data_IF_239897268808
#
_entry.id   IF_239897268808
#
_cell.length_a   1.000
_cell.length_b   1.000
_cell.length_c   1.000
_cell.angle_alpha   90.00
_cell.angle_beta   90.00
_cell.angle_gamma   90.00
#
_symmetry.space_group_name_H-M   'P 1'
#
loop_
_entity.id
_entity.type
_entity.pdbx_description
1 polymer ?
#
# COMPACT_ATOMS: atom_id res chain seq x y z
N UNK A 1 5.82 19.23 18.68
CA UNK A 1 5.54 18.35 17.48
C UNK A 1 6.42 17.77 16.75
N UNK A 2 6.60 15.85 17.06
CA UNK A 2 7.78 15.60 16.08
C UNK A 2 7.45 15.82 14.64
N UNK A 3 7.85 16.34 13.26
CA UNK A 3 7.84 16.29 12.03
C UNK A 3 7.83 14.52 11.59
N UNK A 4 7.12 14.20 11.34
CA UNK A 4 7.30 12.80 10.40
C UNK A 4 6.55 13.14 8.70
N UNK A 5 7.49 12.27 8.49
CA UNK A 5 7.55 12.17 6.60
C UNK A 5 6.72 10.99 6.20
N UNK A 6 6.08 11.27 5.34
CA UNK A 6 5.16 10.27 4.82
C UNK A 6 5.93 9.74 3.12
N UNK A 7 6.87 8.94 2.87
CA UNK A 7 7.72 8.70 1.52
C UNK A 7 6.64 8.38 0.22
N UNK A 8 5.61 10.04 -0.01
CA UNK A 8 4.65 9.86 -1.27
C UNK A 8 4.07 10.78 -1.81
N UNK A 9 3.68 10.98 -2.84
CA UNK A 9 3.06 12.34 -3.04
C UNK A 9 1.84 11.88 -3.76
N UNK A 10 1.48 11.43 -3.27
CA UNK A 10 0.04 10.96 -2.88
C UNK A 10 -0.90 11.65 -1.68
N UNK A 11 -1.33 13.07 -1.74
CA UNK A 11 -2.07 13.60 -1.15
C UNK A 11 -3.38 12.39 -0.26
N UNK A 12 -3.92 11.54 -1.07
CA UNK A 12 -4.69 10.77 -0.19
C UNK A 12 -4.26 9.93 0.58
N UNK A 13 -3.15 8.65 0.09
CA UNK A 13 -1.65 8.53 1.65
C UNK A 13 -1.65 9.33 2.63
N UNK A 14 -1.61 10.36 2.62
CA UNK A 14 -1.08 11.31 3.72
C UNK A 14 -2.33 11.73 4.33
N UNK A 15 -3.65 12.09 3.97
CA UNK A 15 -4.84 12.58 4.60
C UNK A 15 -4.98 11.11 5.03
N UNK A 16 -5.06 10.02 4.72
CA UNK A 16 -5.39 8.72 5.29
C UNK A 16 -4.63 7.98 6.21
N UNK A 17 -3.04 8.79 6.55
CA UNK A 17 -2.66 8.49 7.79
C UNK A 17 -2.74 9.44 8.92
N UNK A 18 -2.85 10.57 8.59
CA UNK A 18 -2.79 11.31 9.41
C UNK A 18 -4.33 11.32 9.78
N UNK A 19 -5.23 11.37 9.46
CA UNK A 19 -6.43 10.98 10.13
C UNK A 19 -6.36 9.68 10.87
N UNK A 20 -5.81 8.20 10.75
CA UNK A 20 -5.38 7.18 11.19
C UNK A 20 -4.78 7.94 12.73
N UNK A 21 -3.73 8.58 12.38
CA UNK A 21 -2.69 9.13 13.59
C UNK A 21 -3.64 10.04 14.73
N UNK A 22 -4.34 10.88 14.04
CA UNK A 22 -5.23 11.65 15.04
C UNK A 22 -6.41 10.90 15.68
N UNK A 23 -6.97 10.02 15.09
CA UNK A 23 -7.55 8.79 15.77
C UNK A 23 -7.50 8.49 17.06
N UNK A 24 -6.29 7.91 16.86
CA UNK A 24 -5.22 7.43 17.83
C UNK A 24 -4.61 8.46 19.05
N UNK A 25 -5.11 9.76 19.01
CA UNK A 25 -4.56 10.66 20.00
C UNK A 25 -2.79 10.93 19.32
N UNK A 26 -2.11 11.14 18.50
CA UNK A 26 -1.11 11.38 18.14
C UNK A 26 -1.05 12.27 17.04
N UNK A 27 -0.70 13.58 17.40
CA UNK A 27 -0.73 14.88 16.58
C UNK A 27 0.77 15.05 16.44
N UNK A 28 1.20 14.42 14.86
CA UNK A 28 2.36 14.85 14.58
C UNK A 28 1.61 15.67 13.23
N UNK A 29 3.27 16.33 13.24
CA UNK A 29 3.18 17.45 12.03
C UNK A 29 3.36 16.50 10.33
N UNK A 30 2.73 15.37 10.02
CA UNK A 30 2.67 14.83 8.73
C UNK A 30 2.95 15.78 7.42
N UNK A 31 4.51 15.35 6.92
CA UNK A 31 3.92 16.26 5.71
C UNK A 31 4.61 14.87 4.56
N UNK A 32 4.24 14.94 3.09
CA UNK A 32 4.48 14.18 2.10
C UNK A 32 6.04 14.33 1.35
N UNK A 33 6.03 13.20 0.12
CA UNK A 33 7.48 13.55 0.31
C UNK A 33 7.47 14.73 -0.94
N UNK A 34 6.75 15.35 -1.17
CA UNK A 34 6.50 16.65 -2.15
C UNK A 34 7.06 18.21 -1.56
N UNK A 35 7.40 17.61 0.30
CA UNK A 35 7.84 18.78 0.88
C UNK A 35 9.46 18.94 0.50
N UNK A 36 10.04 17.76 -0.06
CA UNK A 36 11.52 18.06 0.03
C UNK A 36 11.87 17.06 -1.78
N UNK A 37 11.81 18.23 -2.64
CA UNK A 37 11.64 18.21 -3.86
C UNK A 37 12.70 17.89 -4.67
N UNK A 38 13.79 18.35 -4.11
CA UNK A 38 15.20 17.88 -3.86
C UNK A 38 15.85 16.50 -3.98
N UNK A 39 14.97 15.46 -3.02
CA UNK A 39 15.31 14.37 -2.93
C UNK A 39 14.72 13.21 -3.89
N UNK A 40 15.58 12.31 -4.69
CA UNK A 40 15.02 11.86 -6.15
C UNK A 40 14.07 10.64 -5.20
N UNK A 41 13.37 9.90 -6.60
CA UNK A 41 12.35 8.94 -5.54
C UNK A 41 13.59 7.71 -6.10
N UNK A 42 13.08 7.27 -4.60
CA UNK A 42 13.92 5.55 -4.64
C UNK A 42 13.52 4.65 -5.34
N UNK A 43 14.51 3.80 -6.03
CA UNK A 43 14.29 2.75 -6.69
C UNK A 43 14.56 1.08 -5.80
N UNK A 44 13.43 1.01 -6.10
CA UNK A 44 12.08 -0.62 -5.46
C UNK A 44 13.14 -1.52 -5.81
N UNK A 45 14.82 -1.51 -5.38
CA UNK A 45 15.50 -2.90 -5.80
C UNK A 45 15.13 -4.25 -4.73
N UNK A 46 14.24 -3.83 -3.48
CA UNK A 46 13.99 -5.48 -2.62
C UNK A 46 12.94 -5.86 -3.63
N UNK A 47 12.91 -7.78 -2.53
CA UNK A 47 12.15 -8.90 -3.29
C UNK A 47 10.90 -8.80 -2.42
N UNK A 48 11.17 -7.73 -1.84
CA UNK A 48 9.45 -7.98 -0.94
C UNK A 48 9.04 -6.64 -0.24
N UNK A 49 7.68 -6.32 -0.10
CA UNK A 49 6.93 -5.34 -0.18
C UNK A 49 7.63 -4.31 1.80
N UNK A 50 8.20 -5.06 1.86
CA UNK A 50 8.72 -5.17 3.48
C UNK A 50 10.24 -4.49 2.81
N UNK A 51 10.87 -4.77 2.45
CA UNK A 51 11.89 -4.01 2.17
C UNK A 51 11.95 -3.35 1.38
N UNK A 52 11.43 -2.76 0.09
CA UNK A 52 10.86 -1.82 -0.27
C UNK A 52 9.93 -0.80 0.37
N UNK A 53 9.49 -1.02 1.08
CA UNK A 53 9.19 0.09 1.99
C UNK A 53 10.45 0.70 3.06
N UNK A 54 10.89 0.02 3.78
CA UNK A 54 12.27 0.05 4.32
C UNK A 54 12.98 0.79 3.40
N UNK A 55 13.91 0.66 2.04
CA UNK A 55 14.04 1.46 1.74
C UNK A 55 13.78 2.56 1.44
N UNK A 56 12.57 2.88 0.92
CA UNK A 56 11.85 4.24 1.00
C UNK A 56 12.06 5.42 2.01
N UNK A 57 11.72 4.59 3.30
CA UNK A 57 11.91 5.14 4.36
C UNK A 57 13.28 5.41 4.85
N UNK A 58 14.10 5.25 4.83
CA UNK A 58 15.48 5.15 4.60
C UNK A 58 16.22 5.63 4.07
N UNK A 59 15.80 6.40 2.97
CA UNK A 59 16.46 7.40 1.97
C UNK A 59 15.24 8.52 2.31
N UNK A 60 14.49 8.56 3.04
CA UNK A 60 13.84 9.90 3.55
C UNK A 60 14.77 9.98 4.83
N UNK A 61 14.40 9.10 5.86
CA UNK A 61 15.19 9.34 6.96
C UNK A 61 16.58 9.95 7.22
N UNK A 62 17.40 8.97 6.54
CA UNK A 62 18.75 9.57 5.77
C UNK A 62 18.59 11.22 5.46
N UNK A 63 18.17 11.61 4.41
CA UNK A 63 18.41 12.89 3.34
C UNK A 63 17.56 13.87 4.32
N UNK A 64 16.63 13.69 5.64
CA UNK A 64 16.04 15.01 6.17
C UNK A 64 16.40 14.80 7.45
N UNK A 65 16.83 13.74 8.15
CA UNK A 65 17.36 13.71 9.22
C UNK A 65 15.98 13.81 10.47
N UNK A 66 15.01 13.01 9.58
CA UNK A 66 13.56 13.50 10.76
C UNK A 66 13.22 11.68 10.09
N UNK A 67 12.47 11.19 11.02
CA UNK A 67 11.46 9.97 11.04
C UNK A 67 10.43 10.24 9.54
N UNK A 68 10.49 8.96 9.10
CA UNK A 68 10.32 8.57 7.72
C UNK A 68 9.39 7.29 8.13
N UNK A 69 8.03 7.37 7.35
CA UNK A 69 7.00 6.45 7.55
C UNK A 69 7.30 6.05 5.59
N UNK A 70 7.25 5.08 4.79
CA UNK A 70 6.74 4.59 4.04
C UNK A 70 5.76 3.27 3.66
N UNK A 71 5.02 3.13 2.83
CA UNK A 71 4.32 1.59 2.33
C UNK A 71 4.46 1.07 0.69
N UNK A 72 5.09 0.12 0.84
CA UNK A 72 4.76 -0.43 -0.19
C UNK A 72 3.83 -1.27 -0.57
N UNK A 73 3.30 -1.67 -1.64
CA UNK A 73 1.63 -2.25 -1.74
C UNK A 73 1.56 -3.03 -2.98
N UNK A 74 0.70 -4.07 -3.35
CA UNK A 74 0.45 -5.22 -4.32
C UNK A 74 -0.62 -5.85 -4.41
N UNK A 75 -1.06 -6.62 -5.47
CA UNK A 75 -1.94 -7.80 -5.22
C UNK A 75 -1.21 -9.21 -5.52
N UNK A 76 -1.38 -9.47 -4.38
CA UNK A 76 -1.14 -11.60 -4.34
C UNK A 76 -1.79 -12.38 -4.99
N UNK A 77 -1.88 -12.69 -5.88
CA UNK A 77 -2.59 -14.57 -6.18
C UNK A 77 -2.19 -15.66 -6.10
N UNK A 78 -2.87 -16.28 -5.14
CA UNK A 78 -2.28 -17.52 -4.85
C UNK A 78 -1.85 -18.59 -5.99
N UNK A 79 -3.17 -18.87 -7.21
CA UNK A 79 -2.82 -19.57 -7.76
C UNK A 79 -1.50 -19.59 -9.06
N UNK A 80 -0.86 -18.24 -8.88
CA UNK A 80 0.32 -17.49 -9.15
C UNK A 80 1.47 -17.87 -8.87
N UNK A 81 1.52 -18.43 -7.44
CA UNK A 81 2.58 -18.32 -6.40
C UNK A 81 2.73 -16.72 -5.68
N UNK A 82 1.91 -15.98 -5.55
CA UNK A 82 1.76 -14.76 -4.83
C UNK A 82 2.13 -13.25 -5.75
N UNK A 83 2.63 -13.99 -7.31
CA UNK A 83 2.28 -12.32 -7.99
C UNK A 83 0.71 -12.06 -8.29
N UNK A 84 0.84 -10.99 -8.93
CA UNK A 84 2.10 -10.62 -9.40
C UNK A 84 2.92 -9.41 -8.43
N UNK A 85 2.14 -9.53 -6.85
CA UNK A 85 3.35 -8.98 -5.95
C UNK A 85 3.84 -7.67 -5.83
N UNK A 86 5.27 -7.49 -5.45
CA UNK A 86 6.28 -6.23 -5.90
C UNK A 86 6.34 -6.04 -7.28
N UNK A 87 5.77 -6.46 -8.47
CA UNK A 87 5.62 -6.30 -9.81
C UNK A 87 4.00 -5.70 -10.14
N UNK A 88 3.42 -5.12 -9.37
CA UNK A 88 1.41 -5.28 -9.20
C UNK A 88 1.75 -3.89 -10.07
N UNK A 89 2.66 -2.71 -10.10
CA UNK A 89 2.50 -1.25 -10.78
C UNK A 89 3.12 -1.62 -12.05
N UNK A 90 3.58 -2.24 -12.41
CA UNK A 90 4.22 -2.75 -13.88
C UNK A 90 4.13 -4.51 -14.34
N UNK A 91 2.75 -5.00 -14.41
CA UNK A 91 2.90 -6.11 -14.32
C UNK A 91 2.93 -6.57 -15.76
N UNK A 92 1.93 -5.41 -17.15
CA UNK A 92 2.09 -5.46 -18.06
C UNK A 92 3.60 -4.92 -18.87
N UNK A 93 4.78 -4.83 -17.87
CA UNK A 93 5.82 -4.14 -18.28
C UNK A 93 6.05 -2.42 -17.88
N UNK A 94 4.93 -1.64 -17.90
CA UNK A 94 4.91 -0.20 -17.98
C UNK A 94 4.56 0.21 -16.28
N UNK A 95 5.29 1.12 -16.04
CA UNK A 95 4.84 1.43 -14.55
C UNK A 95 3.80 2.48 -14.46
N UNK A 96 2.51 1.89 -13.86
CA UNK A 96 1.41 2.76 -13.71
C UNK A 96 0.56 2.49 -14.41
N UNK A 97 0.59 1.73 -15.82
CA UNK A 97 -0.55 1.02 -16.80
C UNK A 97 -1.59 0.65 -15.90
N UNK A 98 -2.31 0.77 -15.09
CA UNK A 98 -2.87 -0.10 -14.34
C UNK A 98 -4.20 -0.69 -15.65
N UNK A 99 -4.70 -0.39 -16.51
CA UNK A 99 -5.68 -1.00 -17.64
C UNK A 99 -4.97 -2.02 -18.36
N UNK A 100 -3.60 -1.65 -18.47
CA UNK A 100 -2.63 -2.94 -18.98
C UNK A 100 -2.60 -3.72 -18.16
N UNK A 101 -2.04 -4.40 -16.65
CA UNK A 101 -1.53 -4.65 -15.94
C UNK A 101 -2.69 -6.00 -15.47
N UNK A 102 -4.40 -4.87 -15.04
CA UNK A 102 -5.41 -6.05 -15.01
C UNK A 102 -5.98 -6.51 -16.35
N UNK A 103 -5.81 -5.67 -17.67
CA UNK A 103 -5.96 -6.97 -18.77
C UNK A 103 -5.27 -8.07 -18.40
N UNK A 104 -3.80 -8.14 -18.51
CA UNK A 104 -2.93 -9.10 -18.56
C UNK A 104 -3.16 -9.85 -17.91
N UNK A 105 -3.67 -10.06 -15.66
CA UNK A 105 -3.92 -10.68 -14.93
C UNK A 105 -5.30 -11.08 -15.15
N UNK A 106 -5.99 -10.97 -15.58
CA UNK A 106 -7.33 -11.38 -16.37
C UNK A 106 -7.44 -12.22 -17.26
N UNK A 107 -6.47 -12.25 -18.30
CA UNK A 107 -6.12 -13.07 -19.74
C UNK A 107 -5.08 -13.97 -19.38
N UNK A 108 -4.37 -13.65 -18.19
CA UNK A 108 -3.90 -15.24 -17.48
C UNK A 108 -4.55 -15.99 -16.83
N UNK A 109 -5.63 -15.49 -15.88
CA UNK A 109 -6.63 -16.07 -15.13
C UNK A 109 -8.00 -16.88 -16.32
N UNK A 110 -7.96 -16.74 -17.27
CA UNK A 110 -9.25 -16.85 -18.09
C UNK A 110 -9.50 -17.85 -17.92
N UNK A 111 -8.85 -19.30 -17.81
CA UNK A 111 -9.11 -20.62 -17.67
C UNK A 111 -9.14 -21.39 -16.07
N UNK A 112 -8.88 -20.25 -15.44
CA UNK A 112 -8.95 -20.51 -14.37
C UNK A 112 -10.11 -20.40 -13.21
N UNK A 113 -10.57 -21.59 -12.71
CA UNK A 113 -12.28 -21.49 -12.13
C UNK A 113 -12.13 -20.78 -10.90
N UNK A 114 -13.71 -20.37 -10.23
CA UNK A 114 -13.50 -19.21 -9.26
C UNK A 114 -12.82 -20.30 -8.40
N UNK A 115 -12.79 -21.39 -7.36
CA UNK A 115 -12.67 -22.06 -6.46
C UNK A 115 -10.65 -21.88 -6.06
N UNK A 116 -10.36 -21.43 -7.38
CA UNK A 116 -8.92 -21.16 -7.45
C UNK A 116 -8.12 -19.83 -7.92
N UNK A 117 -9.41 -18.60 -7.53
CA UNK A 117 -9.12 -17.28 -7.86
C UNK A 117 -8.87 -16.30 -6.48
N UNK A 118 -8.30 -17.18 -5.55
CA UNK A 118 -8.00 -17.01 -3.82
C UNK A 118 -6.85 -15.67 -4.38
N UNK A 119 -6.97 -14.07 -3.63
CA UNK A 119 -6.40 -13.30 -3.86
C UNK A 119 -6.02 -12.23 -2.48
N UNK A 120 -5.09 -11.53 -2.53
CA UNK A 120 -5.34 -10.93 -1.45
C UNK A 120 -4.56 -9.45 -1.92
N UNK A 121 -4.97 -7.93 -1.55
CA UNK A 121 -3.75 -6.99 -1.26
C UNK A 121 -3.04 -7.09 -0.27
N UNK A 122 -1.84 -6.62 -0.34
CA UNK A 122 -1.06 -6.62 0.91
C UNK A 122 -0.41 -5.17 0.87
N UNK A 123 -0.12 -4.79 2.10
CA UNK A 123 0.82 -3.61 2.38
C UNK A 123 1.79 -3.61 3.17
N UNK A 124 3.12 -3.30 3.34
CA UNK A 124 4.07 -2.89 4.29
C UNK A 124 3.85 -1.79 4.51
N UNK A 125 4.15 -1.62 5.65
CA UNK A 125 4.25 0.21 6.54
C UNK A 125 5.71 -0.42 7.09
N UNK A 126 6.29 0.57 7.04
CA UNK A 126 8.02 0.75 7.24
C UNK A 126 7.49 2.50 8.09
N UNK A 127 8.13 2.17 9.47
CA UNK A 127 9.17 3.46 9.70
C UNK A 127 10.31 3.49 10.18
N UNK A 128 11.19 4.74 9.75
CA UNK A 128 12.84 4.68 9.49
C UNK A 128 13.16 5.80 11.17
N UNK A 129 13.69 5.44 11.52
CA UNK A 129 14.42 7.14 12.20
C UNK A 129 15.88 7.23 11.69
N UNK A 130 16.37 8.17 11.69
CA UNK A 130 18.03 8.68 11.63
C UNK A 130 19.00 7.82 11.95
N UNK A 131 18.51 7.44 13.24
CA UNK A 131 19.70 6.74 13.42
C UNK A 131 20.25 4.80 13.07
N UNK A 132 18.57 4.76 12.37
CA UNK A 132 18.91 3.46 11.84
C UNK A 132 17.68 2.60 12.59
N UNK A 133 17.33 2.93 13.42
CA UNK A 133 15.83 2.05 14.42
C UNK A 133 14.83 2.14 13.33
N UNK A 134 14.32 0.86 12.84
CA UNK A 134 13.36 0.76 12.04
C UNK A 134 12.26 -0.39 12.58
N UNK A 135 10.91 0.09 12.10
CA UNK A 135 9.87 -1.27 11.67
C UNK A 135 9.44 -1.42 10.74
N UNK A 136 8.36 -2.36 10.38
CA UNK A 136 7.47 -2.92 9.30
C UNK A 136 6.84 -3.62 10.30
N UNK A 137 5.31 -3.12 9.57
CA UNK A 137 3.86 -3.57 9.78
C UNK A 137 3.26 -4.08 8.58
N UNK A 138 2.18 -4.52 8.28
CA UNK A 138 1.63 -5.86 7.44
C UNK A 138 0.16 -5.00 7.67
N UNK A 139 -0.38 -4.97 6.68
CA UNK A 139 -1.95 -5.29 6.62
C UNK A 139 -2.43 -6.12 5.29
N UNK A 140 -3.55 -7.00 5.46
CA UNK A 140 -3.89 -7.30 3.98
C UNK A 140 -5.34 -7.60 4.31
N UNK A 141 -6.01 -7.48 2.82
CA UNK A 141 -7.37 -7.41 2.61
C UNK A 141 -7.20 -8.40 1.62
N UNK A 142 -8.22 -9.82 2.14
CA UNK A 142 -8.30 -11.03 1.12
C UNK A 142 -9.61 -10.77 0.31
N UNK A 143 -9.71 -11.85 -0.23
CA UNK A 143 -10.75 -11.61 -1.71
C UNK A 143 -10.88 -12.59 -2.61
N UNK A 144 -11.26 -12.66 -3.19
CA UNK A 144 -11.35 -13.37 -4.88
C UNK A 144 -11.73 -12.12 -6.15
N UNK A 145 -10.79 -12.85 -6.94
CA UNK A 145 -11.01 -12.16 -8.18
C UNK A 145 -11.88 -12.68 -9.17
N UNK A 146 -12.90 -11.33 -9.28
CA UNK A 146 -13.86 -11.56 -10.78
C UNK A 146 -13.38 -11.83 -11.99
N UNK A 147 -14.32 -12.40 -12.51
CA UNK A 147 -13.56 -12.57 -14.19
C UNK A 147 -13.93 -11.67 -15.03
N UNK A 148 -14.96 -10.51 -14.56
CA UNK A 148 -14.86 -9.19 -15.28
C UNK A 148 -15.08 -8.21 -14.20
N UNK A 149 -14.18 -7.38 -14.40
CA UNK A 149 -14.21 -5.72 -13.66
C UNK A 149 -15.48 -5.47 -13.67
N UNK A 150 -15.63 -4.57 -12.16
CA UNK A 150 -16.75 -3.83 -12.01
C UNK A 150 -16.70 -2.64 -10.97
N UNK A 151 -17.51 -1.94 -11.35
CA UNK A 151 -17.30 -0.64 -10.16
C UNK A 151 -16.22 0.42 -10.95
N UNK A 152 -16.16 1.85 -10.96
CA UNK A 152 -15.31 2.98 -11.45
C UNK A 152 -14.47 3.60 -10.24
N UNK A 153 -14.31 3.72 -8.82
CA UNK A 153 -13.31 3.91 -8.07
C UNK A 153 -12.06 3.26 -8.04
N UNK A 154 -11.55 3.62 -7.00
CA UNK A 154 -9.97 3.46 -6.67
C UNK A 154 -9.27 3.77 -8.32
N UNK A 155 -8.40 2.14 -7.92
CA UNK A 155 -7.21 2.30 -8.97
C UNK A 155 -6.48 1.00 -8.79
N UNK A 156 -5.82 0.39 -9.92
CA UNK A 156 -5.14 -0.75 -10.03
C UNK A 156 -5.93 -2.35 -10.46
N UNK A 157 -5.73 -2.83 -9.46
CA UNK A 157 -6.70 -3.95 -9.45
C UNK A 157 -8.31 -4.33 -8.86
N UNK A 158 -8.53 -3.23 -8.10
CA UNK A 158 -9.82 -2.44 -7.40
C UNK A 158 -11.16 -3.17 -8.43
N UNK A 159 -10.71 -3.20 -9.49
CA UNK A 159 -12.68 -3.55 -9.99
C UNK A 159 -12.34 -4.67 -10.17
N UNK A 160 -11.60 -5.72 -9.79
CA UNK A 160 -11.33 -7.56 -9.78
C UNK A 160 -11.33 -7.58 -8.61
N UNK A 161 -10.75 -7.40 -7.33
CA UNK A 161 -11.00 -7.76 -6.65
C UNK A 161 -12.17 -7.82 -5.55
N UNK A 162 -12.93 -8.79 -5.25
CA UNK A 162 -14.16 -9.29 -3.99
C UNK A 162 -13.84 -9.20 -2.67
N UNK A 163 -13.64 -8.30 -2.08
CA UNK A 163 -13.20 -8.68 -0.29
C UNK A 163 -14.18 -9.99 -0.11
N UNK A 164 -13.06 -10.41 0.94
CA UNK A 164 -14.28 -11.48 1.54
C UNK A 164 -15.03 -11.21 2.43
N UNK A 165 -16.23 -11.29 2.58
CA UNK A 165 -17.49 -10.66 3.35
C UNK A 165 -18.41 -9.67 2.28
N UNK A 166 -18.10 -9.61 1.46
CA UNK A 166 -18.70 -8.13 0.27
C UNK A 166 -19.27 -8.94 -0.84
N UNK A 167 -19.52 -8.56 -1.54
CA UNK A 167 -20.89 -8.98 -2.91
C UNK A 167 -20.32 -7.80 -3.97
N UNK A 168 -19.35 -6.54 -3.64
CA UNK A 168 -19.07 -5.87 -4.50
C UNK A 168 -17.60 -6.08 -4.79
N UNK A 169 -16.97 -5.61 -5.94
CA UNK A 169 -15.40 -5.54 -5.84
C UNK A 169 -15.38 -4.16 -5.42
N UNK A 170 -13.61 -3.96 -4.93
CA UNK A 170 -13.26 -2.75 -4.22
C UNK A 170 -13.26 -1.64 -4.89
N UNK A 171 -13.70 -1.70 -5.89
CA UNK A 171 -14.07 0.01 -7.36
C UNK A 171 -15.43 0.50 -6.98
N UNK A 172 -16.25 -1.08 -6.54
CA UNK A 172 -18.13 -0.69 -6.52
C UNK A 172 -18.03 -0.18 -4.83
N UNK A 173 -16.94 0.16 -3.79
CA UNK A 173 -17.44 0.50 -2.68
C UNK A 173 -17.13 2.09 -2.85
N UNK A 174 -17.51 2.94 -1.73
CA UNK A 174 -17.15 4.25 -1.80
C UNK A 174 -15.53 4.06 -1.11
N UNK A 175 -14.88 5.24 -1.11
CA UNK A 175 -13.64 5.18 -0.43
C UNK A 175 -13.84 5.33 0.82
N UNK A 176 -14.54 5.63 1.56
CA UNK A 176 -14.62 5.41 3.50
C UNK A 176 -14.93 4.09 3.34
N UNK A 177 -15.93 2.95 3.01
CA UNK A 177 -15.71 1.59 3.12
C UNK A 177 -14.31 1.28 2.99
N UNK A 178 -14.06 1.38 1.95
CA UNK A 178 -12.58 0.87 1.04
C UNK A 178 -11.39 0.95 2.22
N UNK A 179 -11.27 2.35 2.42
CA UNK A 179 -10.29 2.77 3.38
C UNK A 179 -10.25 1.98 4.65
N UNK A 180 -11.91 1.41 4.95
CA UNK A 180 -12.32 0.97 6.50
C UNK A 180 -11.42 -0.02 6.50
N UNK A 181 -11.53 -1.32 5.44
CA UNK A 181 -10.98 -2.23 5.25
C UNK A 181 -9.96 -2.67 4.63
N UNK A 182 -9.36 -1.83 4.10
CA UNK A 182 -8.45 -1.93 3.29
C UNK A 182 -7.07 -2.51 3.52
N UNK A 183 -6.00 -3.26 3.10
CA UNK A 183 -4.87 -3.71 3.65
C UNK A 183 -4.17 -2.01 3.87
N UNK A 184 -3.89 -0.97 3.23
CA UNK A 184 -3.10 0.27 3.46
C UNK A 184 -3.70 0.48 4.72
N UNK A 185 -4.72 0.72 5.44
CA UNK A 185 -5.55 1.31 6.40
C UNK A 185 -5.24 0.35 7.61
N UNK A 186 -5.53 -1.13 7.48
CA UNK A 186 -4.79 -2.31 8.43
C UNK A 186 -3.33 -1.75 8.24
N UNK A 187 -2.32 -1.53 7.70
CA UNK A 187 -0.51 -1.49 8.31
C UNK A 187 -0.73 -0.30 8.75
N UNK A 188 -1.50 0.91 8.09
CA UNK A 188 -1.26 2.43 9.16
C UNK A 188 -1.97 1.76 10.56
N UNK A 189 -2.59 1.46 10.96
CA UNK A 189 -3.27 1.16 11.64
C UNK A 189 -2.41 0.38 12.77
N UNK A 190 -2.20 -0.56 12.34
CA UNK A 190 -0.58 -1.54 12.78
C UNK A 190 0.38 -0.40 13.28
N UNK A 191 0.66 0.50 12.19
CA UNK A 191 1.90 1.32 12.42
C UNK A 191 1.38 2.50 14.14
N UNK A 192 0.43 2.59 14.19
CA UNK A 192 0.15 3.24 15.29
C UNK A 192 0.89 3.16 16.79
N UNK A 193 1.11 2.07 17.33
CA UNK A 193 1.91 1.70 18.73
C UNK A 193 3.29 1.64 18.29
N UNK A 194 3.55 1.56 16.87
CA UNK A 194 5.14 1.92 16.86
C UNK A 194 5.29 3.09 16.61
N UNK A 195 4.67 4.23 16.12
CA UNK A 195 4.81 5.49 16.29
C UNK A 195 5.03 6.23 17.88
N UNK A 196 3.80 5.58 18.23
CA UNK A 196 3.81 5.98 19.70
C UNK A 196 5.30 5.44 20.82
N UNK A 197 5.28 4.67 20.64
CA UNK A 197 6.44 3.98 21.28
C UNK A 197 7.99 4.83 21.09
N UNK A 198 8.18 4.82 19.52
CA UNK A 198 9.35 5.42 18.80
C UNK A 198 9.21 6.91 18.49
N UNK A 199 8.03 7.94 19.07
CA UNK A 199 8.27 9.29 18.63
C UNK A 199 7.29 9.44 20.02
N UNK A 200 7.14 8.98 20.36
CA UNK A 200 6.23 9.91 21.90
C UNK A 200 4.57 10.32 21.80
#
# INVERSE_FOLDING_TARGET
MTRLILATRNAGKITELKAILADAGLTHDLVGADAYPDIPDVKETGVTFAENALLKAHALAQATGLPAVADDSGLCVDVLGGAPGIFSARWAGRHGDDQANLELLLAQLGDISDEHRAAHFACAAALALPDGTERVVEGRLTGTLRHTPAGANGFGYDPILQPEGETRTCAELSPEEKNAISHRGKAFRALVPVVRDLLG
#
